data_IF_502391964986
#
_entry.id   IF_502391964986
#
_cell.length_a   1.000
_cell.length_b   1.000
_cell.length_c   1.000
_cell.angle_alpha   90.00
_cell.angle_beta   90.00
_cell.angle_gamma   90.00
#
_symmetry.space_group_name_H-M   'P 1'
#
loop_
_entity.id
_entity.type
_entity.pdbx_description
1 polymer ?
#
# COMPACT_ATOMS: atom_id res chain seq x y z
N UNK A 1 21.34 13.93 14.28
CA UNK A 1 21.73 13.10 13.23
C UNK A 1 23.05 13.95 12.31
N UNK A 2 23.69 13.20 11.40
CA UNK A 2 24.86 13.43 10.67
C UNK A 2 23.94 14.55 9.27
N UNK A 3 24.24 15.17 8.45
CA UNK A 3 23.73 15.74 7.90
C UNK A 3 23.59 14.92 6.17
N UNK A 4 23.99 13.85 6.06
CA UNK A 4 24.20 12.95 4.77
C UNK A 4 22.24 12.54 5.72
N UNK A 5 22.35 12.06 6.74
CA UNK A 5 20.64 11.33 7.02
C UNK A 5 19.69 12.80 7.31
N UNK A 6 20.29 13.77 7.73
CA UNK A 6 19.12 14.84 7.20
C UNK A 6 18.47 15.02 6.10
N UNK A 7 19.53 14.46 4.71
CA UNK A 7 19.39 14.99 3.62
C UNK A 7 18.38 14.18 3.17
N UNK A 8 18.92 12.43 3.65
CA UNK A 8 17.87 11.20 3.41
C UNK A 8 16.57 11.56 3.77
N UNK A 9 16.54 11.66 4.34
CA UNK A 9 14.73 12.04 5.42
C UNK A 9 14.28 13.15 4.77
N UNK A 10 15.19 14.27 3.92
CA UNK A 10 14.07 15.59 3.26
C UNK A 10 13.87 14.97 1.68
N UNK A 11 14.68 13.95 1.43
CA UNK A 11 14.49 13.40 0.13
C UNK A 11 12.81 12.54 0.39
N UNK A 12 12.98 11.47 1.31
CA UNK A 12 11.64 10.94 1.35
C UNK A 12 10.83 11.72 1.82
N UNK A 13 11.06 13.16 2.19
CA UNK A 13 9.61 13.81 2.73
C UNK A 13 9.36 14.25 1.40
N UNK A 14 10.16 14.87 0.25
CA UNK A 14 10.00 15.59 -1.24
C UNK A 14 9.33 14.78 -1.78
N UNK A 15 9.37 13.53 -2.01
CA UNK A 15 8.71 12.25 -2.64
C UNK A 15 7.49 11.99 -2.08
N UNK A 16 6.99 12.14 -0.76
CA UNK A 16 5.61 12.33 -0.25
C UNK A 16 4.90 13.08 -0.78
N UNK A 17 6.00 14.53 -0.51
CA UNK A 17 5.32 15.99 -0.91
C UNK A 17 4.63 16.09 -2.46
N UNK A 18 5.24 15.38 -2.77
CA UNK A 18 5.03 15.13 -4.61
C UNK A 18 3.89 14.05 -5.14
N UNK A 19 4.23 13.25 -4.37
CA UNK A 19 2.87 11.83 -4.97
C UNK A 19 1.64 11.51 -3.84
N UNK A 20 2.03 11.92 -2.38
CA UNK A 20 0.59 11.94 -1.78
C UNK A 20 0.31 12.91 -1.10
N UNK A 21 -0.40 13.91 -1.93
CA UNK A 21 -1.14 15.06 -1.46
C UNK A 21 -1.95 15.25 -0.01
N UNK A 22 -2.52 14.11 -0.69
CA UNK A 22 -3.98 14.31 0.10
C UNK A 22 -3.32 13.59 2.17
N UNK A 23 -2.14 12.35 1.15
CA UNK A 23 -1.79 11.71 2.71
C UNK A 23 -0.34 12.48 3.23
N UNK A 24 0.07 13.42 2.86
CA UNK A 24 1.11 14.33 2.87
C UNK A 24 -0.09 15.26 4.52
N UNK A 25 -0.60 15.84 3.83
CA UNK A 25 -1.63 16.69 4.98
C UNK A 25 -2.32 16.27 5.87
N UNK A 26 -2.72 14.57 6.06
CA UNK A 26 -3.23 14.11 6.81
C UNK A 26 -2.38 13.71 8.39
N UNK A 27 -0.89 13.88 8.35
CA UNK A 27 0.18 13.50 8.85
C UNK A 27 0.57 15.42 9.67
N UNK A 28 0.41 16.46 9.42
CA UNK A 28 1.07 17.54 9.84
C UNK A 28 0.89 17.74 10.72
N UNK A 29 0.28 17.47 11.79
CA UNK A 29 -0.71 17.15 13.06
C UNK A 29 0.70 16.64 13.86
N UNK A 30 0.90 15.48 13.47
CA UNK A 30 2.10 14.54 14.32
C UNK A 30 3.33 15.18 14.60
N UNK A 31 3.92 15.29 15.66
CA UNK A 31 5.15 14.84 16.24
C UNK A 31 6.31 15.14 14.70
N UNK A 32 7.40 15.91 14.99
CA UNK A 32 7.93 15.42 13.50
C UNK A 32 8.85 14.61 13.72
N UNK A 33 9.03 13.55 14.51
CA UNK A 33 9.94 12.31 14.36
C UNK A 33 8.89 11.21 13.89
N UNK A 34 7.28 11.25 14.12
CA UNK A 34 6.38 10.72 13.59
C UNK A 34 6.53 10.81 12.32
N UNK A 35 5.77 12.01 12.00
CA UNK A 35 6.42 12.62 10.72
C UNK A 35 7.14 12.22 9.58
N UNK A 36 8.32 12.03 10.14
CA UNK A 36 9.55 12.15 9.43
C UNK A 36 9.53 10.53 8.91
N UNK A 37 9.65 10.19 9.82
CA UNK A 37 8.86 8.21 9.58
C UNK A 37 8.32 8.11 8.79
N UNK A 38 6.67 8.48 8.93
CA UNK A 38 5.66 8.04 8.39
C UNK A 38 6.38 8.45 6.60
N UNK A 39 6.83 9.32 6.74
CA UNK A 39 7.12 9.72 5.05
C UNK A 39 8.52 9.24 4.59
N UNK A 40 9.04 8.56 5.77
CA UNK A 40 10.19 7.43 4.98
C UNK A 40 9.56 5.88 4.87
N UNK A 41 8.14 5.82 5.31
CA UNK A 41 7.83 4.22 5.00
C UNK A 41 6.99 4.64 3.57
N UNK A 42 6.68 5.64 3.77
CA UNK A 42 5.85 6.22 2.47
C UNK A 42 6.64 6.39 0.95
N UNK A 43 7.48 7.20 1.26
CA UNK A 43 8.65 6.73 0.30
C UNK A 43 9.82 5.81 -0.22
N UNK A 44 9.40 4.12 0.61
CA UNK A 44 10.11 3.10 0.25
C UNK A 44 8.86 2.70 -0.55
N UNK A 45 7.33 2.47 0.17
CA UNK A 45 6.39 1.92 -0.83
C UNK A 45 6.14 2.84 -2.16
N UNK A 46 6.27 3.54 -2.00
CA UNK A 46 6.36 4.64 -3.73
C UNK A 46 7.39 4.21 -4.30
N UNK A 47 8.81 4.06 -4.00
CA UNK A 47 9.70 3.82 -4.83
C UNK A 47 9.20 2.18 -5.60
N UNK A 48 8.80 0.97 -4.07
CA UNK A 48 8.51 -0.36 -4.88
C UNK A 48 7.39 -0.56 -6.43
N UNK A 49 6.85 0.91 -5.73
CA UNK A 49 5.01 0.72 -6.80
C UNK A 49 5.73 1.14 -8.16
N UNK A 50 6.73 2.19 -8.10
CA UNK A 50 7.23 2.98 -9.29
C UNK A 50 8.06 2.06 -10.27
N UNK A 51 8.41 0.88 -9.41
CA UNK A 51 9.66 -0.07 -10.64
C UNK A 51 8.97 -0.96 -11.16
N UNK A 52 7.42 -1.54 -10.71
CA UNK A 52 6.40 -1.64 -11.31
C UNK A 52 5.22 -1.02 -12.66
N UNK A 53 5.43 -0.13 -12.26
CA UNK A 53 4.61 1.13 -13.05
C UNK A 53 5.68 1.35 -14.02
N UNK A 54 6.68 1.53 -14.18
CA UNK A 54 7.98 1.86 -15.02
C UNK A 54 7.51 1.38 -16.64
N UNK A 55 7.91 1.73 -17.51
CA UNK A 55 8.06 1.08 -18.65
C UNK A 55 9.20 0.52 -19.57
N UNK A 56 10.38 0.17 -18.43
CA UNK A 56 10.68 -0.91 -18.54
C UNK A 56 10.57 -2.16 -18.54
N UNK A 57 11.56 -3.24 -19.55
CA UNK A 57 11.01 -4.70 -19.57
C UNK A 57 10.49 -5.35 -18.26
N UNK A 58 10.48 -6.21 -18.37
CA UNK A 58 9.71 -7.15 -17.55
C UNK A 58 10.55 -7.68 -16.70
N UNK A 59 11.93 -8.23 -17.14
CA UNK A 59 12.87 -8.48 -16.59
C UNK A 59 13.89 -7.80 -15.40
N UNK A 60 14.51 -6.52 -16.29
CA UNK A 60 14.38 -5.19 -15.48
C UNK A 60 13.69 -4.76 -13.92
N UNK A 61 12.77 -4.50 -14.32
CA UNK A 61 11.59 -4.67 -13.26
C UNK A 61 12.16 -5.79 -12.22
N UNK A 62 11.96 -7.14 -12.56
CA UNK A 62 12.33 -8.28 -11.85
C UNK A 62 13.75 -8.25 -11.04
N UNK A 63 14.55 -7.83 -11.76
CA UNK A 63 16.17 -7.61 -11.42
C UNK A 63 16.10 -6.11 -10.20
N UNK A 64 15.14 -5.17 -10.79
CA UNK A 64 15.12 -3.94 -9.63
C UNK A 64 14.32 -4.45 -8.17
N UNK A 65 13.74 -5.28 -8.18
CA UNK A 65 13.23 -5.67 -6.94
C UNK A 65 14.06 -6.73 -6.09
N UNK A 66 14.65 -7.52 -6.88
CA UNK A 66 15.23 -8.19 -6.23
C UNK A 66 16.62 -7.43 -5.40
N UNK A 67 17.47 -6.56 -6.36
CA UNK A 67 17.92 -5.71 -5.83
C UNK A 67 17.29 -5.05 -4.11
N UNK A 68 16.06 -4.53 -4.69
CA UNK A 68 15.41 -3.33 -2.96
C UNK A 68 15.37 -4.72 -2.09
N UNK A 69 15.25 -6.47 -2.20
CA UNK A 69 14.94 -7.13 -1.70
C UNK A 69 16.07 -7.21 -0.65
N UNK A 70 17.26 -7.21 -1.85
CA UNK A 70 18.79 -6.85 -0.79
C UNK A 70 19.14 -5.66 -0.29
N UNK A 71 18.48 -4.89 -0.57
CA UNK A 71 18.82 -3.17 0.17
C UNK A 71 18.42 -3.27 1.54
N UNK A 72 16.56 -3.70 1.37
CA UNK A 72 15.77 -3.99 2.43
C UNK A 72 16.94 -4.99 3.83
N UNK A 73 17.65 -6.25 2.93
CA UNK A 73 18.26 -6.62 4.22
C UNK A 73 19.23 -5.89 4.63
N UNK A 74 20.54 -4.95 4.30
CA UNK A 74 21.75 -4.52 4.23
C UNK A 74 20.78 -3.28 5.22
N UNK A 75 19.65 -3.02 4.46
CA UNK A 75 18.74 -1.44 5.95
C UNK A 75 18.59 -1.96 7.05
N UNK A 76 18.47 -3.53 7.47
CA UNK A 76 18.28 -3.63 8.76
C UNK A 76 19.73 -4.52 9.54
N UNK A 77 20.69 -4.91 8.29
CA UNK A 77 21.90 -5.15 9.07
C UNK A 77 22.93 -3.71 9.51
N UNK A 78 22.50 -2.68 8.69
CA UNK A 78 23.38 -1.50 9.02
C UNK A 78 24.13 -0.81 7.96
N UNK A 79 24.10 -1.35 6.69
CA UNK A 79 24.76 -1.18 5.43
C UNK A 79 23.84 -0.89 4.31
N UNK A 80 22.92 0.11 4.45
CA UNK A 80 22.11 0.51 3.29
C UNK A 80 22.76 1.53 2.17
N UNK A 81 22.70 1.19 1.41
CA UNK A 81 23.71 1.86 -0.10
C UNK A 81 22.50 2.82 -0.36
N UNK A 82 21.58 2.80 -0.68
CA UNK A 82 20.21 3.58 -0.85
C UNK A 82 20.15 4.36 0.05
N UNK A 83 19.64 5.92 -0.79
CA UNK A 83 19.14 6.85 0.43
C UNK A 83 17.85 7.35 0.92
N UNK A 84 17.06 6.06 0.16
CA UNK A 84 15.47 5.55 0.86
C UNK A 84 15.42 4.84 2.09
N UNK A 85 17.09 3.58 1.64
CA UNK A 85 16.95 2.39 2.45
C UNK A 85 18.19 3.12 3.99
N UNK A 86 18.82 4.25 3.75
CA UNK A 86 19.56 4.64 4.99
C UNK A 86 18.76 5.60 5.64
N UNK A 87 17.53 6.00 4.86
CA UNK A 87 16.45 6.96 6.37
C UNK A 87 15.65 5.71 6.63
N UNK A 88 15.37 4.64 6.35
CA UNK A 88 14.63 3.51 6.57
C UNK A 88 15.32 3.45 7.41
N UNK A 89 16.15 2.77 7.58
CA UNK A 89 17.29 2.14 8.65
C UNK A 89 16.76 2.58 10.04
N UNK A 90 17.05 4.15 10.37
CA UNK A 90 16.81 4.69 11.28
C UNK A 90 15.49 4.76 11.38
N UNK A 91 14.63 4.76 11.19
CA UNK A 91 13.22 4.35 11.29
C UNK A 91 12.26 3.28 11.54
N UNK A 92 13.35 2.11 10.91
CA UNK A 92 13.47 0.89 11.73
C UNK A 92 13.50 0.25 13.08
N UNK A 93 14.97 0.82 13.15
CA UNK A 93 15.92 1.10 14.19
C UNK A 93 14.64 1.80 15.48
N UNK A 94 14.60 3.03 15.21
CA UNK A 94 13.70 3.95 16.24
C UNK A 94 12.53 3.52 16.61
N UNK A 95 11.43 2.75 16.26
CA UNK A 95 10.32 1.99 16.38
C UNK A 95 10.18 0.78 16.23
N UNK A 96 11.07 0.16 15.91
CA UNK A 96 11.45 -1.58 16.26
C UNK A 96 10.22 -1.85 14.70
N UNK A 97 10.49 -1.61 13.99
CA UNK A 97 9.35 -1.49 12.53
C UNK A 97 9.66 -3.25 12.30
N UNK A 98 8.64 -4.37 12.23
CA UNK A 98 9.11 -5.77 12.01
C UNK A 98 9.96 -5.69 10.42
N UNK A 99 11.05 -6.20 9.62
CA UNK A 99 10.83 -6.18 8.75
C UNK A 99 10.49 -6.82 7.53
N UNK A 100 9.10 -7.93 8.20
CA UNK A 100 8.61 -8.85 7.33
C UNK A 100 7.34 -8.22 6.83
N UNK A 101 7.31 -6.65 7.27
CA UNK A 101 6.18 -5.97 6.91
C UNK A 101 6.67 -5.05 5.43
N UNK A 102 7.43 -4.49 5.34
CA UNK A 102 8.40 -5.02 3.79
C UNK A 102 8.77 -5.80 3.30
N UNK A 103 8.98 -6.85 3.68
CA UNK A 103 8.99 -8.18 2.73
C UNK A 103 7.97 -8.54 1.97
N UNK A 104 6.50 -8.32 2.79
CA UNK A 104 5.26 -8.53 2.17
C UNK A 104 4.94 -7.61 1.17
N UNK A 105 5.19 -6.28 1.40
CA UNK A 105 5.48 -5.49 0.39
C UNK A 105 5.59 -5.49 -0.91
N UNK A 106 7.04 -5.67 -0.55
CA UNK A 106 7.99 -6.35 -1.84
C UNK A 106 7.43 -7.46 -2.68
N UNK A 107 6.34 -8.61 -1.70
CA UNK A 107 5.55 -9.62 -2.27
C UNK A 107 4.57 -8.93 -3.00
N UNK A 108 3.62 -8.06 -2.67
CA UNK A 108 2.90 -7.51 -3.10
C UNK A 108 2.88 -6.87 -4.31
N UNK A 109 3.73 -5.60 -4.49
CA UNK A 109 4.37 -5.10 -5.73
C UNK A 109 4.86 -5.72 -6.59
N UNK A 110 5.99 -7.36 -6.06
CA UNK A 110 5.99 -8.58 -7.87
C UNK A 110 4.68 -9.21 -8.05
N UNK A 111 3.53 -8.96 -7.07
CA UNK A 111 2.55 -9.63 -8.20
C UNK A 111 1.74 -9.25 -9.49
N UNK A 112 2.02 -7.79 -8.91
CA UNK A 112 1.64 -6.87 -10.06
C UNK A 112 2.23 -7.09 -11.46
N UNK A 113 3.16 -7.52 -11.24
CA UNK A 113 4.03 -8.17 -12.58
C UNK A 113 3.78 -9.45 -13.07
N UNK A 114 3.05 -10.51 -11.95
CA UNK A 114 2.59 -12.12 -12.96
C UNK A 114 1.53 -11.68 -12.98
N UNK A 115 0.46 -10.74 -11.99
CA UNK A 115 -1.12 -11.44 -11.92
C UNK A 115 -1.61 -10.42 -12.95
N UNK A 116 -2.64 -10.51 -13.97
CA UNK A 116 -3.72 -9.59 -14.47
C UNK A 116 -4.84 -9.85 -13.74
N UNK A 117 -5.30 -10.83 -13.70
CA UNK A 117 -6.49 -11.45 -12.78
C UNK A 117 -6.62 -12.12 -11.83
N UNK A 118 -7.67 -11.61 -11.15
CA UNK A 118 -7.94 -12.19 -9.81
C UNK A 118 -9.27 -13.12 -9.93
N UNK A 119 -9.15 -14.65 -9.31
CA UNK A 119 -10.31 -15.53 -9.95
C UNK A 119 -11.23 -15.23 -8.46
N UNK A 120 -10.49 -14.90 -7.38
CA UNK A 120 -11.81 -14.50 -6.00
C UNK A 120 -11.50 -13.29 -5.46
N UNK A 121 -12.07 -12.95 -4.89
CA UNK A 121 -11.68 -11.96 -3.38
C UNK A 121 -11.30 -12.43 -2.68
N UNK A 122 -10.74 -13.76 -2.21
CA UNK A 122 -9.91 -14.09 -1.29
C UNK A 122 -8.55 -13.80 -1.80
N UNK A 123 -8.37 -14.16 -2.95
CA UNK A 123 -7.17 -13.63 -4.04
C UNK A 123 -6.67 -12.26 -4.23
N UNK A 124 -7.89 -11.77 -4.67
CA UNK A 124 -7.69 -10.12 -4.25
C UNK A 124 -7.19 -9.19 -2.58
N UNK A 125 -7.87 -9.97 -1.88
CA UNK A 125 -7.76 -9.83 -0.23
C UNK A 125 -6.18 -9.61 0.07
N UNK A 126 -5.88 -10.91 -0.20
CA UNK A 126 -4.46 -11.31 -0.27
C UNK A 126 -3.10 -10.20 -1.05
N UNK A 127 -3.61 -10.19 -1.94
CA UNK A 127 -2.77 -8.36 -2.64
C UNK A 127 -3.01 -7.16 -2.03
N UNK A 128 -4.08 -6.88 -1.69
CA UNK A 128 -5.03 -6.02 -0.89
C UNK A 128 -4.00 -5.76 0.70
N UNK A 129 -3.97 -6.73 0.98
CA UNK A 129 -3.21 -6.88 2.62
C UNK A 129 -1.83 -6.50 2.15
N UNK A 130 -1.43 -7.46 1.15
CA UNK A 130 0.44 -7.07 1.20
C UNK A 130 0.50 -5.58 0.41
N UNK A 131 -0.30 -4.87 -0.39
CA UNK A 131 -0.12 -3.67 -0.85
C UNK A 131 -0.48 -2.15 -0.31
N UNK A 132 -1.54 -2.64 1.09
CA UNK A 132 -1.54 -1.87 2.12
C UNK A 132 -1.85 -1.84 3.45
N UNK A 133 -2.63 -3.32 3.79
CA UNK A 133 -2.74 -3.73 5.06
C UNK A 133 -1.34 -3.64 6.00
N UNK A 134 -0.44 -4.21 5.43
CA UNK A 134 1.25 -4.17 6.24
C UNK A 134 1.57 -2.86 6.23
N UNK A 135 1.56 -1.89 5.19
CA UNK A 135 1.91 -0.41 5.42
C UNK A 135 1.06 0.32 6.48
N UNK A 136 0.09 -0.32 7.19
CA UNK A 136 -0.89 0.09 8.19
C UNK A 136 0.03 -0.41 9.50
N UNK A 137 0.16 -1.64 8.96
CA UNK A 137 0.86 -2.42 10.18
C UNK A 137 2.59 -1.83 10.76
N UNK A 138 2.98 -1.35 9.35
CA UNK A 138 4.39 -1.52 9.79
C UNK A 138 4.15 0.45 10.53
N UNK A 139 3.25 1.09 10.11
CA UNK A 139 2.93 2.33 10.78
C UNK A 139 2.53 2.49 12.30
N UNK A 140 2.04 1.15 12.89
CA UNK A 140 1.91 1.16 14.30
C UNK A 140 2.29 1.22 15.54
N UNK A 141 4.10 1.19 14.92
CA UNK A 141 5.13 1.32 15.90
C UNK A 141 5.39 2.59 15.90
N UNK A 142 5.03 3.53 14.81
CA UNK A 142 5.50 5.11 14.92
C UNK A 142 4.36 5.54 15.63
N UNK A 143 3.17 5.47 16.17
CA UNK A 143 2.02 5.68 16.53
C UNK A 143 2.44 5.36 18.16
N UNK A 144 3.37 4.25 18.27
CA UNK A 144 3.14 3.72 19.48
C UNK A 144 2.12 2.69 20.64
N UNK A 145 1.30 2.39 19.46
CA UNK A 145 -0.10 1.59 19.75
C UNK A 145 0.72 0.00 19.08
N UNK A 146 0.08 -0.95 20.33
CA UNK A 146 0.61 -2.02 20.19
C UNK A 146 -0.22 -3.12 20.94
N UNK A 147 -1.81 -3.13 20.22
CA UNK A 147 -2.43 -4.35 21.24
C UNK A 147 -3.62 -4.70 19.76
N UNK A 148 -4.00 -5.84 20.39
CA UNK A 148 -4.48 -6.94 19.17
C UNK A 148 -5.45 -6.23 18.16
N UNK A 149 -6.27 -5.04 18.46
CA UNK A 149 -7.26 -4.60 17.84
C UNK A 149 -6.13 -3.59 17.21
N UNK A 150 -5.73 -2.96 17.34
CA UNK A 150 -5.05 -2.16 16.27
C UNK A 150 -4.34 -2.43 15.08
N UNK A 151 -4.05 -4.03 15.25
CA UNK A 151 -3.77 -4.91 14.16
C UNK A 151 -4.75 -5.12 13.02
N UNK A 152 -5.92 -5.45 13.83
CA UNK A 152 -7.28 -5.73 13.23
C UNK A 152 -8.15 -4.37 12.15
N UNK A 153 -7.64 -3.19 13.12
CA UNK A 153 -7.79 -2.08 12.98
C UNK A 153 -6.83 -1.32 11.54
N UNK A 154 -5.36 -2.20 11.61
CA UNK A 154 -4.41 -1.66 9.96
C UNK A 154 -4.76 -2.64 8.95
N UNK A 155 -5.58 -3.73 9.24
CA UNK A 155 -5.67 -4.72 8.46
C UNK A 155 -7.09 -4.40 7.88
N UNK A 156 -8.21 -4.09 8.72
CA UNK A 156 -9.63 -3.85 7.48
C UNK A 156 -9.15 -2.36 7.16
N UNK A 157 -8.52 -1.17 7.66
CA UNK A 157 -8.23 -0.26 7.07
C UNK A 157 -7.30 -0.07 5.90
N UNK A 158 -6.42 -1.03 5.59
CA UNK A 158 -6.22 -1.20 4.08
C UNK A 158 -6.06 -1.86 3.34
N UNK A 159 -7.52 -3.13 3.31
CA UNK A 159 -7.96 -3.05 2.83
C UNK A 159 -8.80 -2.41 2.28
N UNK A 160 -10.00 -1.94 3.07
CA UNK A 160 -10.82 -0.63 2.60
C UNK A 160 -10.20 0.26 1.57
N UNK A 161 -9.02 1.11 2.08
CA UNK A 161 -8.73 1.81 1.32
C UNK A 161 -7.49 1.45 -0.47
N UNK A 162 -7.18 0.23 0.14
CA UNK A 162 -7.35 -0.66 -1.45
C UNK A 162 -8.18 -0.77 -2.35
N UNK A 163 -9.10 -1.46 -1.88
CA UNK A 163 -10.64 -1.65 -2.50
C UNK A 163 -10.92 0.25 -2.94
N UNK A 164 -11.07 1.24 -2.66
CA UNK A 164 -11.80 2.39 -2.72
C UNK A 164 -10.70 2.62 -3.81
N UNK A 165 -8.95 2.72 -3.90
CA UNK A 165 -8.24 2.42 -4.96
C UNK A 165 -8.84 1.91 -6.39
N UNK A 166 -8.94 0.88 -6.25
CA UNK A 166 -9.60 -0.36 -7.30
C UNK A 166 -10.77 0.20 -7.82
N UNK A 167 -11.69 0.91 -6.81
CA UNK A 167 -13.00 1.18 -7.46
C UNK A 167 -12.71 2.39 -8.37
N UNK A 168 -11.85 3.31 -7.23
CA UNK A 168 -12.17 4.97 -8.79
C UNK A 168 -11.31 4.79 -9.72
N UNK A 169 -10.25 3.65 -9.69
CA UNK A 169 -9.26 3.41 -11.07
C UNK A 169 -9.71 2.46 -12.25
N UNK A 170 -10.74 1.79 -12.23
CA UNK A 170 -11.12 0.79 -12.70
C UNK A 170 -10.85 1.08 -14.33
N UNK A 171 -11.06 2.42 -14.83
CA UNK A 171 -11.05 2.63 -15.48
C UNK A 171 -9.21 2.41 -16.25
N UNK A 172 -8.87 3.83 -15.52
CA UNK A 172 -7.23 3.13 -16.01
C UNK A 172 -6.25 2.01 -15.80
N UNK A 173 -7.26 1.23 -14.68
CA UNK A 173 -6.77 0.01 -14.87
C UNK A 173 -7.14 -0.95 -16.04
N UNK A 174 -8.71 -0.99 -16.44
CA UNK A 174 -8.44 -1.52 -18.03
C UNK A 174 -8.12 -1.08 -18.66
N UNK A 175 -7.37 0.15 -18.99
CA UNK A 175 -6.60 0.64 -20.04
C UNK A 175 -5.19 0.04 -20.43
N UNK A 176 -4.79 -0.15 -19.14
CA UNK A 176 -3.40 -0.83 -18.84
C UNK A 176 -3.61 -2.53 -19.09
N UNK A 177 -4.73 -3.07 -19.25
CA UNK A 177 -5.34 -4.23 -19.40
C UNK A 177 -5.35 -5.37 -18.18
N UNK A 178 -5.43 -4.66 -17.28
CA UNK A 178 -5.64 -5.04 -15.93
C UNK A 178 -7.29 -5.34 -15.12
N UNK A 179 -7.48 -5.67 -14.55
CA UNK A 179 -8.69 -6.26 -13.57
C UNK A 179 -8.62 -6.94 -12.33
N UNK A 180 -8.50 -5.78 -11.31
CA UNK A 180 -8.66 -6.23 -9.93
C UNK A 180 -9.88 -6.80 -10.18
N UNK A 181 -10.95 -6.13 -10.01
CA UNK A 181 -12.39 -6.76 -9.37
C UNK A 181 -12.36 -8.36 -9.48
N UNK A 182 -12.46 -9.27 -8.52
CA UNK A 182 -12.83 -10.76 -8.94
C UNK A 182 -13.87 -11.06 -10.18
N UNK A 183 -12.79 -11.65 -10.83
CA UNK A 183 -13.95 -12.73 -11.77
C UNK A 183 -15.15 -13.41 -11.15
N UNK A 184 -15.33 -13.74 -10.16
CA UNK A 184 -16.38 -14.55 -9.57
C UNK A 184 -17.38 -13.80 -9.65
N UNK A 185 -17.05 -12.28 -9.39
CA UNK A 185 -17.77 -11.09 -8.84
C UNK A 185 -18.40 -10.80 -10.03
N UNK A 186 -17.51 -10.52 -11.22
CA UNK A 186 -17.79 -10.06 -12.51
C UNK A 186 -19.27 -11.37 -13.37
N UNK A 187 -19.02 -12.63 -12.78
CA UNK A 187 -19.77 -13.68 -13.38
C UNK A 187 -21.22 -13.82 -12.14
N UNK A 188 -20.76 -13.71 -11.36
CA UNK A 188 -22.16 -13.57 -10.64
C UNK A 188 -23.34 -11.87 -10.85
N UNK A 189 -22.69 -11.12 -11.21
CA UNK A 189 -23.15 -9.89 -11.87
C UNK A 189 -23.80 -9.92 -13.34
N UNK A 190 -23.59 -10.73 -13.79
CA UNK A 190 -23.70 -11.30 -15.12
C UNK A 190 -22.81 -10.06 -16.21
N UNK A 191 -21.48 -9.98 -16.14
CA UNK A 191 -20.78 -8.43 -15.97
C UNK A 191 -18.98 -9.40 -16.69
N UNK A 192 -19.18 -9.37 -17.85
CA UNK A 192 -17.97 -9.62 -18.37
C UNK A 192 -16.66 -8.67 -18.36
N UNK A 193 -15.53 -9.60 -18.65
CA UNK A 193 -14.57 -8.90 -18.64
C UNK A 193 -13.99 -8.11 -20.35
N UNK A 194 -14.52 -8.52 -20.73
CA UNK A 194 -14.93 -7.70 -22.42
C UNK A 194 -15.60 -6.75 -22.32
N UNK A 195 -16.63 -6.32 -21.76
CA UNK A 195 -17.41 -5.34 -21.18
C UNK A 195 -16.71 -4.16 -20.41
N UNK A 196 -15.84 -4.92 -19.81
CA UNK A 196 -14.80 -4.15 -18.53
C UNK A 196 -13.83 -3.53 -19.43
N UNK A 197 -13.09 -4.28 -20.13
CA UNK A 197 -11.96 -3.72 -21.36
C UNK A 197 -12.35 -2.50 -22.47
N UNK A 198 -14.10 -2.91 -22.98
CA UNK A 198 -14.10 -1.70 -23.24
C UNK A 198 -15.13 -0.56 -22.38
N UNK A 199 -15.34 -0.54 -21.61
CA UNK A 199 -15.30 0.28 -20.74
C UNK A 199 -17.20 0.59 -20.43
N UNK A 200 -17.55 -0.29 -20.93
CA UNK A 200 -19.42 -0.37 -21.12
C UNK A 200 -19.53 0.08 -19.73
N UNK A 201 -20.55 0.68 -19.44
CA UNK A 201 -21.46 1.37 -18.87
C UNK A 201 -22.60 0.67 -18.89
N UNK A 202 -23.01 -0.46 -18.61
CA UNK A 202 -24.21 -1.41 -18.17
C UNK A 202 -25.22 -1.30 -17.11
N UNK A 203 -26.24 -1.62 -16.42
CA UNK A 203 -26.75 -2.05 -15.44
C UNK A 203 -26.00 -3.33 -14.48
N UNK A 204 -25.71 -4.31 -15.21
CA UNK A 204 -24.78 -5.27 -14.30
C UNK A 204 -23.38 -4.55 -13.70
N UNK A 205 -23.06 -3.27 -14.42
CA UNK A 205 -21.73 -2.81 -14.14
C UNK A 205 -21.56 -1.99 -13.43
N UNK A 206 -22.94 -0.88 -12.91
CA UNK A 206 -23.39 -0.66 -11.88
C UNK A 206 -24.33 -0.95 -10.73
N UNK A 207 -24.56 -2.52 -10.75
CA UNK A 207 -24.90 -3.09 -9.52
C UNK A 207 -23.60 -3.88 -8.82
N UNK A 208 -22.24 -4.39 -10.15
CA UNK A 208 -21.31 -4.83 -9.54
C UNK A 208 -20.50 -4.00 -8.70
N UNK A 209 -19.88 -2.64 -9.04
CA UNK A 209 -19.61 -1.36 -8.32
C UNK A 209 -20.45 -1.01 -7.39
N UNK A 210 -21.89 -1.16 -7.02
CA UNK A 210 -22.65 -1.01 -5.91
C UNK A 210 -22.13 -1.92 -4.68
N UNK A 211 -21.95 -3.21 -5.59
CA UNK A 211 -21.92 -4.51 -4.50
C UNK A 211 -20.28 -4.03 -3.90
N UNK A 212 -18.90 -3.74 -4.95
CA UNK A 212 -17.43 -3.45 -4.32
C UNK A 212 -17.25 -2.19 -3.91
N UNK A 213 -18.65 -1.13 -4.00
CA UNK A 213 -18.33 -0.14 -2.55
C UNK A 213 -19.07 -0.68 -1.24
N UNK A 214 -20.04 -1.12 -1.41
CA UNK A 214 -20.45 -2.33 0.09
C UNK A 214 -19.48 -2.86 0.30
N UNK A 215 -18.57 -3.85 0.00
CA UNK A 215 -17.54 -4.13 0.73
C UNK A 215 -16.66 -3.35 0.97
N UNK A 216 -16.06 -2.03 0.20
CA UNK A 216 -15.06 -1.50 0.96
C UNK A 216 -15.76 -0.94 2.22
N UNK A 217 -16.92 -0.44 2.05
CA UNK A 217 -17.58 0.46 3.18
C UNK A 217 -17.41 -0.60 4.22
N UNK A 218 -17.85 -2.64 4.61
CA UNK A 218 -17.81 -2.98 5.44
C UNK A 218 -16.33 -2.90 6.07
N UNK A 219 -15.22 -3.34 5.49
CA UNK A 219 -14.09 -3.05 5.56
C UNK A 219 -13.87 -1.57 6.74
N UNK A 220 -14.32 -0.56 5.80
CA UNK A 220 -14.35 1.12 6.64
C UNK A 220 -14.60 0.64 8.29
N UNK A 221 -15.85 0.05 8.14
CA UNK A 221 -17.25 -0.39 9.09
C UNK A 221 -16.23 -0.91 10.84
N UNK A 222 -15.60 -2.18 9.65
CA UNK A 222 -14.83 -3.45 10.50
C UNK A 222 -13.75 -2.69 11.37
N UNK A 223 -13.26 -1.87 10.48
CA UNK A 223 -11.56 -0.83 11.10
C UNK A 223 -12.15 -0.27 11.94
N UNK A 224 -13.19 1.10 11.94
CA UNK A 224 -14.06 1.60 12.90
C UNK A 224 -14.12 1.01 14.45
N UNK A 225 -14.71 -0.42 14.19
CA UNK A 225 -15.28 -0.79 15.46
C UNK A 225 -13.93 -1.18 16.18
N UNK A 226 -13.12 -1.46 15.78
CA UNK A 226 -11.33 -1.91 16.44
C UNK A 226 -10.74 -0.74 17.08
N UNK A 227 -11.26 -0.05 16.48
CA UNK A 227 -10.82 1.54 17.62
C UNK A 227 -11.35 1.94 19.17
N UNK A 228 -10.22 2.03 19.72
CA UNK A 228 -10.72 1.67 21.54
C UNK A 228 -10.66 3.83 21.99
N UNK A 229 -11.51 4.24 22.78
CA UNK A 229 -11.24 4.96 23.10
C UNK A 229 -9.80 5.80 23.61
N UNK A 230 -9.39 6.59 22.92
CA UNK A 230 -7.63 6.84 22.92
C UNK A 230 -7.10 6.55 21.72
N UNK A 231 -7.55 5.85 21.02
CA UNK A 231 -6.63 5.64 20.01
C UNK A 231 -6.88 6.51 18.29
N UNK A 232 -8.12 7.40 18.69
CA UNK A 232 -8.52 8.80 17.29
C UNK A 232 -7.82 9.73 17.92
N UNK A 233 -6.75 9.90 19.38
CA UNK A 233 -5.18 11.30 18.94
C UNK A 233 -4.28 10.53 18.17
N UNK A 234 -4.34 9.58 17.46
CA UNK A 234 -2.72 8.58 16.56
C UNK A 234 -3.02 8.19 15.25
N UNK A 235 -4.28 8.16 15.51
CA UNK A 235 -4.50 7.45 13.85
C UNK A 235 -5.81 8.28 13.23
#
# INVERSE_FOLDING_TARGET
MNTAMQEAVAYCRDVTRQHAKNFYYAFLFLPKPQRDAIYTVYAFCRHCDDIVDDEHELASKRQNLQGWRQELEHCYHGTPTHRIAQALQQTVRHYDIPQRCFEELIRGVEMDLDIQRYATFADLEQYCYRVASVVGLACLPIFGVNHAKVQDYAYALGIALQLTNIIRDVREDAERGRIYLPLEDLKAFHYTEDELLQQRVTSAFVELMRFQTQRATAYYQQAAACLQPGDRAFL
#
